data_IF_528185125613
#
_entry.id   IF_528185125613
#
_cell.length_a   1.000
_cell.length_b   1.000
_cell.length_c   1.000
_cell.angle_alpha   90.00
_cell.angle_beta   90.00
_cell.angle_gamma   90.00
#
_symmetry.space_group_name_H-M   'P 1'
#
loop_
_entity.id
_entity.type
_entity.pdbx_description
1 polymer ?
#
# COMPACT_ATOMS: atom_id res chain seq x y z
N UNK A 1 15.01 12.48 16.59
CA UNK A 1 15.10 13.12 15.02
C UNK A 1 16.09 13.66 14.72
N UNK A 2 16.83 13.37 13.57
CA UNK A 2 17.61 14.13 12.61
C UNK A 2 17.72 15.63 12.66
N UNK A 3 18.75 16.37 13.17
CA UNK A 3 18.49 17.95 13.36
C UNK A 3 18.70 18.33 11.41
N UNK A 4 19.79 17.72 10.95
CA UNK A 4 20.11 18.05 9.68
C UNK A 4 20.77 16.93 8.95
N UNK A 5 19.99 16.46 7.79
CA UNK A 5 20.31 15.26 6.91
C UNK A 5 21.89 15.82 6.60
N UNK A 6 22.27 14.46 5.77
CA UNK A 6 23.31 14.34 4.93
C UNK A 6 23.89 15.50 3.67
N UNK A 7 22.63 16.00 3.36
CA UNK A 7 22.36 17.14 2.12
C UNK A 7 22.53 18.35 2.95
N UNK A 8 22.55 18.96 4.19
CA UNK A 8 22.85 20.00 4.83
C UNK A 8 20.81 20.43 4.88
N UNK A 9 20.04 19.92 4.62
CA UNK A 9 18.44 20.03 4.67
C UNK A 9 18.30 19.69 6.05
N UNK A 10 17.27 20.13 6.31
CA UNK A 10 16.23 20.02 7.90
C UNK A 10 14.81 19.65 7.54
N UNK A 11 14.19 18.54 8.48
CA UNK A 11 13.06 18.57 8.32
C UNK A 11 11.84 19.94 8.63
N UNK A 12 12.48 20.64 8.47
CA UNK A 12 11.57 21.88 8.58
C UNK A 12 11.80 22.52 6.92
N UNK A 13 12.84 22.57 6.88
CA UNK A 13 13.48 22.73 5.22
C UNK A 13 12.48 22.05 3.95
N UNK A 14 12.61 21.03 4.16
CA UNK A 14 11.83 20.01 3.27
C UNK A 14 10.37 19.63 3.72
N UNK A 15 10.16 19.97 4.45
CA UNK A 15 8.53 20.55 4.65
C UNK A 15 8.17 21.80 4.11
N UNK A 16 8.85 22.65 4.04
CA UNK A 16 8.69 24.22 3.52
C UNK A 16 8.89 24.05 2.09
N UNK A 17 9.72 22.69 1.35
CA UNK A 17 10.02 22.83 0.04
C UNK A 17 8.93 21.82 -0.79
N UNK A 18 8.18 20.90 -0.16
CA UNK A 18 7.37 19.55 -0.91
C UNK A 18 6.04 19.63 -0.37
N UNK A 19 5.78 19.75 1.23
CA UNK A 19 4.33 19.73 1.13
C UNK A 19 4.12 20.77 2.79
N UNK A 20 4.32 22.11 2.36
CA UNK A 20 3.81 23.29 3.04
C UNK A 20 2.40 23.10 3.48
N UNK A 21 2.19 23.76 4.79
CA UNK A 21 1.25 23.53 5.03
C UNK A 21 0.07 24.21 4.21
N UNK A 22 -1.58 23.59 4.11
CA UNK A 22 -2.24 24.26 3.18
C UNK A 22 -2.29 23.79 1.69
N UNK A 23 -0.83 23.43 1.30
CA UNK A 23 -0.77 22.72 -0.02
C UNK A 23 -1.68 21.60 -0.21
N UNK A 24 -2.00 21.51 -1.55
CA UNK A 24 -2.64 20.43 -1.85
C UNK A 24 -2.07 18.94 -1.63
N UNK A 25 -0.41 18.20 -1.61
CA UNK A 25 -0.16 17.01 -1.08
C UNK A 25 -0.23 17.42 0.60
N UNK A 26 0.35 18.44 1.59
CA UNK A 26 -0.32 18.53 2.52
C UNK A 26 -1.55 17.87 3.20
N UNK A 27 -2.59 18.36 2.33
CA UNK A 27 -4.47 18.16 3.02
C UNK A 27 -4.62 16.56 2.42
N UNK A 28 -3.84 16.01 1.34
CA UNK A 28 -3.94 14.70 0.89
C UNK A 28 -3.52 13.26 2.24
N UNK A 29 -1.65 14.22 2.20
CA UNK A 29 -1.38 13.08 3.02
C UNK A 29 -2.27 13.57 4.60
N UNK A 30 -2.48 14.60 5.42
CA UNK A 30 -3.45 14.54 6.20
C UNK A 30 -5.16 13.82 5.98
N UNK A 31 -5.41 13.74 4.95
CA UNK A 31 -6.90 12.98 4.66
C UNK A 31 -6.30 11.04 4.98
N UNK A 32 -5.21 10.82 4.29
CA UNK A 32 -4.53 9.78 4.07
C UNK A 32 -4.48 8.89 5.66
N UNK A 33 -3.69 10.17 6.67
CA UNK A 33 -3.65 9.66 7.74
C UNK A 33 -5.16 9.47 8.76
N UNK A 34 -6.21 9.96 8.40
CA UNK A 34 -7.05 10.08 9.11
C UNK A 34 -7.79 8.87 8.36
N UNK A 35 -7.78 8.20 7.35
CA UNK A 35 -8.26 6.88 6.60
C UNK A 35 -7.06 6.21 7.42
N UNK A 36 -6.17 6.15 7.15
CA UNK A 36 -5.20 5.05 8.11
C UNK A 36 -5.65 4.90 9.42
N UNK A 37 -5.98 6.10 10.24
CA UNK A 37 -6.48 5.73 11.81
C UNK A 37 -7.56 5.20 11.92
N UNK A 38 -8.32 5.78 11.16
CA UNK A 38 -9.77 4.85 10.96
C UNK A 38 -9.44 3.24 10.45
N UNK A 39 -8.49 3.01 9.66
CA UNK A 39 -8.82 1.39 9.31
C UNK A 39 -7.84 0.70 10.59
N UNK A 40 -6.82 1.37 11.04
CA UNK A 40 -6.57 0.37 12.28
C UNK A 40 -7.16 0.54 13.68
N UNK A 41 -8.16 1.33 14.08
CA UNK A 41 -8.88 1.30 14.63
C UNK A 41 -9.98 0.06 14.43
N UNK A 42 -10.18 0.49 13.23
CA UNK A 42 -11.31 -0.79 12.69
C UNK A 42 -10.93 -2.05 12.99
N UNK A 43 -9.76 -2.37 12.56
CA UNK A 43 -8.99 -3.79 12.45
C UNK A 43 -8.53 -4.07 13.74
N UNK A 44 -8.40 -2.84 14.71
CA UNK A 44 -7.82 -3.54 15.96
C UNK A 44 -9.20 -3.66 17.10
N UNK A 45 -10.29 -3.35 16.49
CA UNK A 45 -11.93 -3.44 17.07
C UNK A 45 -12.23 -5.02 16.68
N UNK A 46 -11.60 -5.48 15.64
CA UNK A 46 -12.15 -6.67 15.51
C UNK A 46 -10.93 -7.91 15.58
N UNK A 47 -9.78 -7.35 15.95
CA UNK A 47 -8.78 -8.20 16.77
C UNK A 47 -8.02 -8.58 15.39
N UNK A 48 -7.79 -7.55 14.61
CA UNK A 48 -6.74 -8.12 13.38
C UNK A 48 -5.52 -7.09 13.32
N UNK A 49 -4.40 -7.18 13.38
CA UNK A 49 -3.56 -6.70 13.53
C UNK A 49 -3.33 -5.96 11.53
N UNK A 50 -3.01 -4.55 11.55
CA UNK A 50 -2.96 -4.01 10.48
C UNK A 50 -2.36 -3.09 10.86
N UNK A 51 -0.73 -3.19 10.19
CA UNK A 51 0.59 -2.14 10.15
C UNK A 51 0.99 -1.04 9.12
N UNK A 52 1.80 -0.61 9.26
CA UNK A 52 2.28 0.68 8.57
C UNK A 52 3.00 -0.39 7.68
N UNK A 53 3.46 0.05 6.35
CA UNK A 53 4.62 -0.67 5.21
C UNK A 53 5.26 0.36 4.30
N UNK A 54 6.25 -0.07 3.96
CA UNK A 54 7.42 0.28 2.50
C UNK A 54 7.41 1.71 2.85
N UNK A 55 7.14 2.46 2.23
CA UNK A 55 7.72 3.82 2.39
C UNK A 55 7.10 4.73 3.81
N UNK A 56 5.81 3.95 4.26
CA UNK A 56 5.70 4.80 5.52
C UNK A 56 6.19 4.33 6.87
N UNK A 57 6.69 3.39 7.05
CA UNK A 57 7.59 2.98 8.10
C UNK A 57 8.90 3.34 7.41
N UNK A 58 9.53 3.32 6.50
CA UNK A 58 10.82 4.91 6.32
C UNK A 58 10.70 6.18 6.65
N UNK A 59 9.47 6.47 6.11
CA UNK A 59 9.01 8.33 7.03
C UNK A 59 8.84 8.15 8.30
N UNK A 60 8.06 7.23 8.90
CA UNK A 60 8.18 7.04 10.46
C UNK A 60 9.62 7.40 11.11
N UNK A 61 10.77 6.26 10.75
CA UNK A 61 11.46 6.15 11.33
C UNK A 61 12.81 7.63 10.84
N UNK A 62 12.47 7.43 9.44
CA UNK A 62 13.35 9.15 9.27
C UNK A 62 13.09 10.19 9.48
N UNK A 63 11.65 10.58 9.07
CA UNK A 63 10.72 12.15 9.39
C UNK A 63 10.00 12.21 10.40
N UNK A 64 9.47 11.22 10.94
CA UNK A 64 8.70 11.16 11.60
C UNK A 64 7.29 10.95 11.48
N UNK A 65 7.06 10.36 10.08
CA UNK A 65 6.03 11.06 9.22
C UNK A 65 6.22 10.96 7.94
N UNK A 66 5.20 11.28 7.26
CA UNK A 66 5.24 11.51 5.73
C UNK A 66 6.27 11.59 5.25
N UNK A 67 6.88 11.10 4.33
CA UNK A 67 8.06 11.31 3.42
C UNK A 67 8.16 12.35 3.07
N UNK A 68 8.38 13.86 3.04
CA UNK A 68 7.95 14.87 2.57
C UNK A 68 7.69 15.22 1.25
N UNK A 69 7.65 14.49 0.40
CA UNK A 69 7.13 14.06 -1.00
C UNK A 69 6.54 13.18 -1.56
N UNK A 70 5.82 12.88 -0.89
CA UNK A 70 5.20 11.05 -0.42
C UNK A 70 4.01 11.26 -0.28
N UNK A 71 2.81 10.20 -1.61
CA UNK A 71 1.54 10.85 -1.25
C UNK A 71 0.66 9.69 -0.74
N UNK A 72 1.11 8.60 -0.44
CA UNK A 72 0.52 7.22 -0.35
C UNK A 72 0.23 7.21 1.22
N UNK A 73 -0.45 6.42 1.77
CA UNK A 73 0.04 4.93 2.94
C UNK A 73 -0.74 3.92 2.50
N UNK A 74 0.52 3.12 2.54
CA UNK A 74 0.44 1.33 2.57
C UNK A 74 0.40 0.68 3.66
N UNK A 75 -0.68 -0.26 4.22
CA UNK A 75 -0.88 -0.80 5.22
C UNK A 75 -1.04 -2.40 5.13
N UNK A 76 -0.19 -3.09 5.92
CA UNK A 76 -0.68 -4.66 5.83
C UNK A 76 -0.98 -5.52 6.90
N UNK A 77 -2.19 -6.66 6.55
CA UNK A 77 -2.64 -7.39 6.98
C UNK A 77 -1.88 -8.93 6.71
N UNK A 78 -2.26 -9.50 7.83
CA UNK A 78 -1.71 -11.41 7.65
C UNK A 78 -3.25 -11.88 6.46
N UNK A 79 -2.63 -12.14 5.51
CA UNK A 79 -3.44 -13.14 4.61
C UNK A 79 -4.52 -13.72 5.10
N UNK A 80 -4.30 -14.35 6.35
CA UNK A 80 -5.23 -15.36 6.74
C UNK A 80 -6.53 -14.25 7.55
N UNK A 81 -6.10 -12.98 8.15
CA UNK A 81 -7.00 -12.25 8.67
C UNK A 81 -7.40 -10.95 7.24
N UNK A 82 -7.10 -10.82 6.33
CA UNK A 82 -7.49 -9.88 5.07
C UNK A 82 -8.82 -10.31 4.91
N UNK A 83 -9.20 -11.64 4.29
CA UNK A 83 -10.65 -11.90 4.36
C UNK A 83 -11.60 -11.08 5.12
N UNK A 84 -11.20 -11.43 6.52
CA UNK A 84 -11.97 -11.06 7.63
C UNK A 84 -12.46 -9.51 7.48
N UNK A 85 -10.94 -8.73 7.71
CA UNK A 85 -11.03 -6.98 7.77
C UNK A 85 -11.77 -6.75 6.48
N UNK A 86 -11.53 -7.06 5.33
CA UNK A 86 -12.63 -6.54 4.24
C UNK A 86 -13.95 -6.77 4.17
N UNK A 87 -14.87 -7.71 4.66
CA UNK A 87 -15.42 -8.59 5.24
C UNK A 87 -16.58 -7.56 5.90
N UNK A 88 -15.64 -7.19 7.24
CA UNK A 88 -15.86 -6.39 7.96
C UNK A 88 -16.09 -4.59 7.48
N UNK A 89 -15.32 -4.43 6.81
CA UNK A 89 -15.59 -3.20 6.28
C UNK A 89 -16.58 -3.11 5.39
N UNK A 90 -16.89 -4.11 4.80
CA UNK A 90 -18.02 -4.08 3.70
C UNK A 90 -19.44 -4.24 4.11
N UNK A 91 -19.39 -4.96 4.89
CA UNK A 91 -21.22 -4.61 6.48
C UNK A 91 -20.66 -3.68 7.49
N UNK A 92 -19.98 -3.21 7.46
CA UNK A 92 -20.47 -1.22 7.95
C UNK A 92 -19.56 -0.24 7.31
N UNK A 93 -20.49 -0.03 6.60
CA UNK A 93 -20.34 1.63 5.60
C UNK A 93 -20.12 2.73 6.61
N UNK A 94 -18.96 3.33 6.18
CA UNK A 94 -18.49 4.22 6.83
C UNK A 94 -19.28 6.14 5.67
N UNK A 95 -19.52 6.72 6.20
CA UNK A 95 -20.06 7.69 5.33
C UNK A 95 -19.59 8.41 4.44
N UNK A 96 -17.76 8.96 4.36
CA UNK A 96 -16.97 8.82 3.59
C UNK A 96 -16.08 7.95 3.10
N UNK A 97 -16.26 6.59 3.85
CA UNK A 97 -14.71 5.92 3.04
C UNK A 97 -15.54 4.52 2.87
N UNK A 98 -14.91 4.16 1.83
CA UNK A 98 -15.49 2.16 1.48
C UNK A 98 -14.46 1.52 0.60
N UNK A 99 -14.41 0.28 1.24
CA UNK A 99 -13.69 -0.38 0.64
C UNK A 99 -13.73 -0.63 -1.13
N UNK A 100 -12.60 -0.38 -1.14
CA UNK A 100 -12.73 -1.07 -3.04
C UNK A 100 -11.89 -2.87 -3.54
N UNK A 101 -12.42 -3.17 -3.76
CA UNK A 101 -11.62 -5.09 -3.84
C UNK A 101 -12.75 -5.05 -5.29
N UNK A 102 -12.54 -6.16 -5.91
CA UNK A 102 -13.42 -6.59 -7.16
C UNK A 102 -14.88 -7.11 -6.89
N UNK A 103 -15.24 -7.13 -5.63
CA UNK A 103 -16.41 -7.59 -5.22
C UNK A 103 -17.40 -6.00 -5.36
N UNK A 104 -16.67 -4.71 -4.44
CA UNK A 104 -17.44 -3.50 -4.52
C UNK A 104 -17.06 -3.10 -5.91
N UNK A 105 -15.98 -2.95 -6.48
CA UNK A 105 -15.72 -2.43 -8.09
C UNK A 105 -15.29 -3.28 -8.52
N UNK A 106 -15.90 -3.99 -9.90
CA UNK A 106 -15.73 -5.14 -10.79
C UNK A 106 -14.63 -4.47 -11.56
N UNK A 107 -14.48 -3.10 -11.95
CA UNK A 107 -13.38 -2.29 -12.84
C UNK A 107 -12.24 -2.19 -11.53
N UNK A 108 -12.03 -3.25 -10.42
CA UNK A 108 -10.71 -3.28 -9.62
C UNK A 108 -9.93 -5.04 -9.42
N UNK A 109 -8.79 -4.72 -10.46
CA UNK A 109 -8.14 -6.38 -10.63
C UNK A 109 -6.94 -6.67 -9.75
N UNK A 110 -6.76 -5.35 -8.55
CA UNK A 110 -5.61 -5.74 -8.12
C UNK A 110 -5.92 -7.30 -6.88
N UNK A 111 -4.77 -7.37 -6.65
CA UNK A 111 -4.44 -8.65 -5.18
C UNK A 111 -4.82 -7.93 -3.91
N UNK A 112 -4.74 -6.91 -3.67
CA UNK A 112 -5.06 -6.06 -2.43
C UNK A 112 -6.37 -5.34 -2.42
N UNK A 113 -6.77 -4.89 -1.30
CA UNK A 113 -8.05 -3.89 -1.56
C UNK A 113 -7.39 -2.38 -1.03
N UNK A 114 -8.25 -1.45 -1.19
CA UNK A 114 -7.89 0.01 -0.86
C UNK A 114 -9.24 0.27 0.13
N UNK A 115 -8.90 0.96 0.78
CA UNK A 115 -10.15 1.95 1.76
C UNK A 115 -9.86 3.33 1.09
N UNK A 116 -10.98 3.61 0.04
CA UNK A 116 -11.44 5.27 -0.74
C UNK A 116 -11.76 5.80 -0.13
N UNK A 117 -11.15 7.06 0.09
CA UNK A 117 -12.04 8.37 0.19
C UNK A 117 -13.21 9.22 -0.74
N UNK A 118 -14.70 9.05 -0.14
CA UNK A 118 -15.53 9.01 -1.15
C UNK A 118 -15.87 10.74 -1.21
N UNK A 119 -15.08 11.53 -0.95
CA UNK A 119 -14.89 12.94 -0.54
C UNK A 119 -13.76 13.60 -1.27
N UNK A 120 -13.16 12.90 -2.00
CA UNK A 120 -11.98 13.21 -3.02
C UNK A 120 -11.79 12.73 -4.26
N UNK A 121 -11.43 13.17 -5.45
CA UNK A 121 -11.05 12.38 -6.63
C UNK A 121 -9.69 12.82 -7.11
N UNK A 122 -9.20 11.76 -7.21
CA UNK A 122 -7.72 11.96 -7.55
C UNK A 122 -7.48 11.86 -9.14
N UNK A 123 -6.87 12.85 -9.52
CA UNK A 123 -6.60 13.09 -11.29
C UNK A 123 -5.40 12.54 -11.35
N UNK A 124 -4.24 12.27 -11.12
CA UNK A 124 -2.80 12.30 -11.02
C UNK A 124 -2.67 11.51 -12.30
N UNK A 125 -3.67 10.59 -12.50
CA UNK A 125 -3.55 9.56 -13.49
C UNK A 125 -4.14 9.87 -14.51
N UNK A 126 -4.62 10.96 -14.64
CA UNK A 126 -5.51 11.58 -16.01
C UNK A 126 -4.53 11.89 -17.34
N UNK A 127 -3.53 12.19 -16.72
CA UNK A 127 -2.12 12.74 -17.53
C UNK A 127 -1.25 11.65 -17.88
N UNK A 128 -1.52 10.46 -17.77
CA UNK A 128 -0.27 9.59 -17.68
C UNK A 128 -0.97 8.27 -19.01
N UNK A 129 0.19 7.46 -19.07
CA UNK A 129 0.39 6.62 -20.46
C UNK A 129 -0.96 6.18 -20.55
N UNK A 130 -1.50 5.55 -21.51
CA UNK A 130 -2.84 5.05 -22.00
C UNK A 130 -3.31 3.61 -21.16
N UNK A 131 -2.57 2.72 -20.61
CA UNK A 131 -2.96 1.06 -19.90
C UNK A 131 -3.11 1.78 -18.49
N UNK A 132 -2.48 2.71 -17.70
CA UNK A 132 -2.86 3.36 -16.12
C UNK A 132 -4.27 3.95 -16.66
N UNK A 133 -4.02 5.06 -17.27
CA UNK A 133 -5.68 5.62 -17.08
C UNK A 133 -6.67 4.92 -17.22
N UNK A 134 -6.41 3.51 -18.48
CA UNK A 134 -7.48 3.21 -18.94
C UNK A 134 -8.08 1.87 -17.72
N UNK A 135 -7.18 1.76 -16.76
CA UNK A 135 -7.39 0.87 -15.70
C UNK A 135 -7.64 2.07 -14.87
N UNK A 136 -7.39 3.20 -14.36
CA UNK A 136 -7.98 3.66 -13.26
C UNK A 136 -9.33 5.06 -14.19
N UNK A 137 -9.77 4.76 -15.32
CA UNK A 137 -11.19 5.27 -15.71
C UNK A 137 -12.17 3.70 -15.33
N UNK A 138 -11.71 3.05 -15.73
CA UNK A 138 -12.31 1.12 -15.24
C UNK A 138 -12.78 1.01 -14.23
N UNK A 139 -12.22 2.03 -13.12
CA UNK A 139 -12.71 1.93 -11.44
C UNK A 139 -13.70 3.01 -11.02
N UNK A 140 -15.06 2.43 -10.34
CA UNK A 140 -15.96 2.98 -9.86
C UNK A 140 -15.39 4.01 -8.53
N UNK A 141 -14.62 3.69 -8.16
CA UNK A 141 -13.89 4.85 -6.72
C UNK A 141 -12.51 5.34 -7.33
N UNK A 142 -12.41 6.83 -7.47
CA UNK A 142 -11.30 7.17 -7.39
C UNK A 142 -10.48 8.21 -6.85
N UNK A 143 -11.24 8.22 -5.56
CA UNK A 143 -10.89 9.22 -4.66
C UNK A 143 -9.33 8.74 -4.20
N UNK A 144 -8.88 9.58 -3.09
CA UNK A 144 -7.80 9.21 -2.21
C UNK A 144 -7.89 8.00 -1.77
N UNK A 145 -6.34 7.28 -1.34
CA UNK A 145 -6.80 5.68 -0.99
C UNK A 145 -5.59 5.46 -0.12
N UNK A 146 -5.82 4.27 1.22
CA UNK A 146 -4.96 3.41 1.76
C UNK A 146 -5.10 2.48 1.13
N UNK A 147 -3.77 1.86 0.82
CA UNK A 147 -3.26 0.47 -0.02
C UNK A 147 -3.60 -0.47 1.07
N UNK A 148 -4.31 -1.58 1.04
CA UNK A 148 -4.89 -2.45 2.22
C UNK A 148 -3.60 -3.88 2.08
N UNK A 149 -2.43 -4.07 1.81
CA UNK A 149 -2.10 -5.07 1.13
C UNK A 149 -1.97 -7.19 2.05
N UNK A 150 -2.50 -7.84 1.45
CA UNK A 150 -2.40 -9.81 2.40
C UNK A 150 -0.78 -9.38 2.42
N UNK A 151 0.05 -10.14 3.35
CA UNK A 151 1.56 -10.30 3.53
C UNK A 151 1.23 -11.92 3.92
N UNK A 152 1.88 -12.51 3.41
CA UNK A 152 2.14 -13.96 3.81
C UNK A 152 3.64 -14.33 4.09
N UNK A 153 3.94 -15.58 4.80
CA UNK A 153 4.72 -16.35 4.98
C UNK A 153 4.81 -17.71 4.21
N UNK A 154 6.06 -18.54 4.14
CA UNK A 154 6.44 -19.97 3.61
C UNK A 154 6.17 -19.73 1.94
N UNK A 155 7.06 -18.23 1.31
CA UNK A 155 6.36 -17.63 0.15
C UNK A 155 7.55 -18.28 -0.66
N UNK A 156 7.38 -18.76 -2.12
CA UNK A 156 9.05 -19.39 -2.94
C UNK A 156 8.75 -18.06 -3.61
N UNK A 157 9.88 -16.82 -3.94
CA UNK A 157 10.45 -15.61 -4.63
C UNK A 157 10.23 -15.72 -5.98
N UNK A 158 10.38 -17.01 -6.83
CA UNK A 158 9.93 -16.77 -8.39
C UNK A 158 8.85 -16.95 -8.63
N UNK A 159 8.12 -18.03 -7.69
CA UNK A 159 6.24 -17.91 -8.17
C UNK A 159 5.80 -16.60 -7.70
N UNK A 160 6.24 -15.68 -6.97
CA UNK A 160 5.77 -14.37 -6.30
C UNK A 160 6.11 -13.73 -7.69
N UNK A 161 7.05 -13.65 -8.54
CA UNK A 161 7.24 -12.98 -9.15
C UNK A 161 6.36 -13.50 -10.55
N UNK A 162 6.03 -14.92 -11.02
CA UNK A 162 5.38 -15.20 -11.76
C UNK A 162 3.67 -14.79 -11.63
N UNK A 163 3.32 -14.83 -10.65
CA UNK A 163 2.27 -14.55 -9.84
C UNK A 163 1.88 -13.07 -10.07
N UNK A 164 3.21 -12.01 -9.58
CA UNK A 164 2.76 -10.63 -9.95
C UNK A 164 3.21 -10.43 -11.73
N UNK A 165 3.65 -11.21 -12.21
CA UNK A 165 3.60 -10.87 -13.84
C UNK A 165 2.15 -10.89 -14.69
N UNK A 166 1.55 -12.36 -14.04
CA UNK A 166 0.14 -12.85 -14.27
C UNK A 166 -1.14 -11.74 -13.82
N UNK A 167 -0.91 -10.98 -12.92
CA UNK A 167 -2.27 -10.26 -12.31
C UNK A 167 -1.57 -8.60 -12.90
N UNK A 168 -0.33 -8.07 -13.54
CA UNK A 168 -0.19 -7.42 -13.82
C UNK A 168 -0.52 -7.05 -15.26
N UNK A 169 -0.64 -8.34 -15.99
CA UNK A 169 -0.57 -8.64 -17.48
C UNK A 169 -2.23 -8.93 -17.68
N UNK A 170 -3.14 -8.99 -16.67
CA UNK A 170 -4.65 -8.69 -16.30
C UNK A 170 -5.44 -7.10 -16.34
N UNK A 171 -4.32 -6.87 -14.89
CA UNK A 171 -4.46 -4.92 -15.08
C UNK A 171 -4.39 -4.50 -16.56
N UNK A 172 -3.19 -4.23 -17.12
CA UNK A 172 -2.67 -3.55 -18.03
C UNK A 172 -3.37 -3.61 -19.35
N UNK A 173 -3.02 -4.89 -19.42
CA UNK A 173 -3.70 -5.64 -20.88
C UNK A 173 -5.03 -5.32 -21.00
N UNK A 174 -5.75 -6.26 -20.02
CA UNK A 174 -6.81 -6.62 -20.02
C UNK A 174 -8.80 -5.44 -19.63
N UNK A 175 -8.03 -4.87 -18.39
CA UNK A 175 -8.45 -3.99 -17.58
C UNK A 175 -9.36 -2.95 -18.54
N UNK A 176 -10.30 -2.39 -18.78
CA UNK A 176 -10.85 -1.29 -19.21
C UNK A 176 -10.96 -1.35 -20.77
N UNK A 177 -10.14 -2.45 -21.03
CA UNK A 177 -9.69 -2.99 -22.82
C UNK A 177 -11.35 -4.14 -23.35
N UNK A 178 -11.03 -5.29 -22.07
CA UNK A 178 -12.08 -6.20 -22.53
C UNK A 178 -12.33 -6.93 -20.69
N UNK A 179 -13.84 -6.22 -20.82
CA UNK A 179 -13.98 -6.29 -18.85
C UNK A 179 -14.41 -7.79 -18.28
N UNK A 180 -15.38 -8.54 -19.95
CA UNK A 180 -15.40 -9.36 -19.60
C UNK A 180 -14.36 -10.92 -19.33
N UNK A 181 -13.39 -10.17 -20.05
CA UNK A 181 -11.97 -11.22 -20.03
C UNK A 181 -11.02 -11.19 -18.89
N UNK A 182 -10.99 -9.41 -18.80
CA UNK A 182 -10.14 -9.61 -17.41
C UNK A 182 -11.19 -10.23 -15.82
N UNK A 183 -11.72 -9.98 -16.13
CA UNK A 183 -12.94 -10.87 -14.78
C UNK A 183 -12.91 -12.05 -15.19
N UNK A 184 -12.76 -13.16 -15.74
CA UNK A 184 -12.80 -14.08 -16.27
C UNK A 184 -11.25 -14.92 -16.16
N UNK A 185 -10.30 -14.07 -16.11
CA UNK A 185 -9.13 -14.11 -15.69
C UNK A 185 -8.68 -13.62 -14.32
N UNK A 186 -8.86 -12.73 -14.02
CA UNK A 186 -9.26 -12.32 -12.74
C UNK A 186 -9.33 -13.49 -11.74
N UNK A 187 -10.78 -14.04 -11.75
CA UNK A 187 -11.13 -15.14 -11.18
C UNK A 187 -10.64 -16.52 -11.31
N UNK A 188 -10.12 -16.85 -12.39
CA UNK A 188 -9.27 -17.73 -12.40
C UNK A 188 -7.67 -18.05 -11.99
N UNK A 189 -7.29 -16.72 -11.97
CA UNK A 189 -5.93 -16.79 -10.93
C UNK A 189 -6.37 -16.79 -9.30
N UNK A 190 -7.24 -15.90 -9.15
CA UNK A 190 -7.63 -15.96 -7.52
C UNK A 190 -8.18 -17.36 -7.08
N UNK A 191 -9.07 -18.39 -8.03
CA UNK A 191 -9.98 -19.35 -7.43
C UNK A 191 -8.72 -20.69 -7.63
N UNK A 192 -7.83 -20.43 -8.81
CA UNK A 192 -6.70 -21.66 -8.79
C UNK A 192 -6.01 -21.52 -8.75
N UNK A 193 -5.53 -20.52 -9.76
CA UNK A 193 -3.84 -20.22 -10.09
C UNK A 193 -3.02 -19.89 -8.41
N UNK A 194 -3.55 -19.28 -7.55
CA UNK A 194 -2.74 -18.47 -6.08
C UNK A 194 -2.41 -19.56 -5.56
N UNK A 195 -4.02 -19.92 -5.14
CA UNK A 195 -4.56 -21.02 -4.19
C UNK A 195 -3.33 -22.31 -4.19
N UNK A 196 -3.08 -23.02 -5.74
CA UNK A 196 -2.21 -24.04 -5.77
C UNK A 196 -0.78 -23.37 -5.03
N UNK A 197 -0.29 -22.31 -5.92
CA UNK A 197 0.72 -21.61 -5.33
C UNK A 197 1.26 -21.43 -4.35
N UNK A 198 0.09 -20.92 -3.20
CA UNK A 198 -0.08 -21.10 -1.89
C UNK A 198 0.71 -22.16 -1.04
N UNK A 199 -0.11 -23.44 -1.80
CA UNK A 199 0.14 -24.68 -1.50
C UNK A 199 1.02 -25.45 -1.83
N UNK A 200 1.84 -25.18 -2.85
CA UNK A 200 3.21 -24.90 -3.49
C UNK A 200 4.33 -24.35 -2.22
N UNK A 201 3.85 -23.26 -2.04
CA UNK A 201 4.47 -22.24 -1.08
C UNK A 201 4.69 -22.94 0.54
N UNK A 202 3.33 -23.50 1.30
CA UNK A 202 3.26 -24.24 2.14
C UNK A 202 4.55 -25.60 2.24
N UNK A 203 4.11 -26.08 1.27
CA UNK A 203 5.33 -27.57 1.35
C UNK A 203 6.65 -26.98 0.92
N UNK A 204 7.35 -26.03 0.19
CA UNK A 204 8.75 -25.72 0.09
C UNK A 204 9.22 -24.55 0.18
N UNK A 205 8.34 -23.90 0.29
CA UNK A 205 8.54 -22.38 0.90
C UNK A 205 9.34 -21.80 1.81
N UNK A 206 9.62 -20.79 1.54
CA UNK A 206 11.35 -20.60 2.27
C UNK A 206 10.47 -19.78 4.18
N UNK A 207 10.27 -20.14 5.07
CA UNK A 207 9.59 -19.78 6.17
C UNK A 207 10.50 -18.79 6.96
N UNK A 208 11.40 -18.57 6.47
CA UNK A 208 12.01 -17.11 7.41
C UNK A 208 11.54 -16.07 5.76
N UNK A 209 11.32 -16.11 5.21
CA UNK A 209 10.07 -15.32 4.20
C UNK A 209 8.64 -14.94 4.90
N UNK A 210 8.68 -13.62 4.37
CA UNK A 210 7.36 -12.70 5.18
C UNK A 210 7.35 -11.67 4.32
N UNK A 211 6.26 -11.94 2.73
CA UNK A 211 5.76 -11.36 1.33
C UNK A 211 4.66 -10.73 1.20
N UNK A 212 4.36 -9.70 0.33
CA UNK A 212 3.37 -9.51 0.01
C UNK A 212 2.40 -10.90 -1.20
N UNK A 213 1.25 -11.34 -0.64
CA UNK A 213 0.90 -12.55 -1.24
C UNK A 213 1.20 -12.41 -2.45
N UNK A 214 0.58 -14.14 -2.98
CA UNK A 214 1.04 -14.33 -4.28
C UNK A 214 0.00 -13.01 -5.54
N UNK A 215 0.53 -13.05 -6.80
CA UNK A 215 -0.20 -11.74 -7.82
C UNK A 215 -0.08 -10.18 -7.11
N UNK A 216 0.18 -10.04 -6.00
CA UNK A 216 0.64 -8.51 -5.93
C UNK A 216 1.97 -8.10 -6.46
N UNK A 217 1.89 -7.08 -6.58
CA UNK A 217 2.93 -6.61 -7.70
C UNK A 217 4.08 -6.18 -6.97
N UNK A 218 4.68 -6.06 -5.99
CA UNK A 218 5.57 -5.53 -4.99
C UNK A 218 6.05 -7.76 -4.33
N UNK A 219 7.22 -7.86 -4.73
CA UNK A 219 8.19 -9.05 -4.45
C UNK A 219 9.60 -8.49 -4.11
N UNK A 220 9.93 -7.68 -2.21
CA UNK A 220 10.26 -7.05 -1.46
C UNK A 220 10.51 -8.49 -0.79
N UNK A 221 11.29 -9.13 -0.19
CA UNK A 221 11.67 -10.42 0.24
C UNK A 221 12.28 -9.80 2.25
N UNK A 222 10.96 -9.65 2.34
CA UNK A 222 11.06 -9.12 4.06
C UNK A 222 11.48 -10.53 4.87
N UNK A 223 12.37 -10.77 5.62
CA UNK A 223 12.85 -11.56 6.66
C UNK A 223 11.97 -11.20 7.80
N UNK A 224 11.01 -12.51 7.91
CA UNK A 224 10.06 -13.01 9.09
C UNK A 224 10.29 -12.40 10.56
N UNK A 225 11.21 -12.24 10.84
CA UNK A 225 11.81 -12.21 11.93
C UNK A 225 11.69 -9.92 12.48
N UNK A 226 12.21 -9.76 10.86
CA UNK A 226 11.48 -8.35 11.07
C UNK A 226 10.29 -7.65 11.15
N UNK A 227 9.50 -8.43 10.26
CA UNK A 227 7.97 -8.37 10.60
C UNK A 227 6.86 -8.69 12.14
N UNK A 228 7.50 -9.41 12.45
CA UNK A 228 6.90 -10.33 13.55
C UNK A 228 7.65 -10.56 14.64
N UNK A 229 7.60 -10.68 16.46
CA UNK A 229 6.07 -10.09 16.61
C UNK A 229 6.22 -8.59 16.11
N UNK A 230 4.51 -7.80 16.37
CA UNK A 230 4.73 -6.88 15.53
C UNK A 230 4.64 -5.54 16.90
N UNK A 231 5.11 -4.42 16.77
CA UNK A 231 5.20 -3.30 17.30
C UNK A 231 4.83 -1.91 17.38
N UNK A 232 4.84 -1.15 18.24
CA UNK A 232 4.48 0.43 18.04
C UNK A 232 5.15 0.79 17.25
N UNK A 233 5.07 1.75 15.95
CA UNK A 233 5.62 3.17 15.63
C UNK A 233 4.93 3.99 15.22
N UNK A 234 5.22 5.19 16.03
CA UNK A 234 5.11 6.49 15.68
C UNK A 234 5.07 7.34 14.39
N UNK A 235 3.95 7.60 14.14
CA UNK A 235 3.80 8.30 12.18
C UNK A 235 2.64 9.59 12.71
N UNK A 236 2.99 10.75 12.23
CA UNK A 236 2.70 11.92 12.19
C UNK A 236 2.02 11.78 13.58
N UNK A 237 2.70 12.09 14.97
CA UNK A 237 2.50 11.77 16.60
C UNK A 237 1.37 10.93 16.47
N UNK A 238 0.67 9.87 15.70
CA UNK A 238 -0.44 8.71 16.05
C UNK A 238 0.86 7.78 16.07
N UNK A 239 0.07 6.60 17.10
CA UNK A 239 1.22 5.60 17.24
C UNK A 239 0.00 4.07 16.37
N UNK A 240 1.09 3.50 15.25
CA UNK A 240 0.48 2.94 14.67
C UNK A 240 1.16 1.64 15.06
N UNK A 241 0.49 -0.08 14.40
CA UNK A 241 0.93 -1.27 14.49
C UNK A 241 2.24 -1.28 13.34
N UNK A 242 3.59 -1.49 13.82
CA UNK A 242 4.55 -1.97 12.70
C UNK A 242 5.06 -2.83 12.69
N UNK A 243 6.50 -2.62 12.20
CA UNK A 243 7.06 -4.02 11.89
C UNK A 243 8.17 -4.61 13.18
N UNK A 244 8.49 -5.64 13.56
CA UNK A 244 9.49 -6.09 14.77
C UNK A 244 10.39 -5.45 14.77
N UNK A 245 11.01 -5.01 13.58
CA UNK A 245 12.51 -3.99 13.45
C UNK A 245 12.43 -3.33 12.51
N UNK A 246 11.92 -1.96 12.58
CA UNK A 246 11.33 -1.43 11.60
C UNK A 246 13.39 -0.74 10.67
N UNK A 247 13.92 -0.61 12.07
CA UNK A 247 15.41 -0.62 11.30
C UNK A 247 15.97 -1.33 10.55
N UNK A 248 16.13 -2.38 10.76
CA UNK A 248 16.73 -3.60 9.87
C UNK A 248 15.85 -3.80 8.90
N UNK A 249 14.62 -3.80 8.65
CA UNK A 249 13.76 -3.37 7.55
C UNK A 249 14.17 -2.54 6.67
N UNK A 250 14.25 -1.45 7.34
CA UNK A 250 14.15 -0.17 6.67
C UNK A 250 15.64 -0.56 5.63
N UNK A 251 16.91 -0.77 6.71
CA UNK A 251 18.44 -1.28 5.61
C UNK A 251 18.18 -2.02 5.07
N UNK A 252 17.73 -2.93 4.79
CA UNK A 252 17.30 -4.09 3.93
C UNK A 252 17.11 -3.92 2.95
N UNK A 253 15.52 -2.99 2.73
CA UNK A 253 14.98 -2.29 1.19
C UNK A 253 15.75 -1.13 1.01
N UNK A 254 16.62 -0.29 1.56
CA UNK A 254 16.67 1.16 1.60
C UNK A 254 18.34 1.51 1.02
N UNK A 255 18.98 0.49 2.36
CA UNK A 255 20.60 0.62 2.43
C UNK A 255 20.72 1.66 3.65
N UNK A 256 21.60 2.51 3.79
CA UNK A 256 21.27 3.65 4.41
C UNK A 256 20.57 4.38 4.78
N UNK A 257 19.28 4.22 4.91
CA UNK A 257 17.93 5.12 4.58
C UNK A 257 17.64 6.36 5.60
N UNK A 258 18.68 6.59 6.00
CA UNK A 258 18.57 7.93 7.17
C UNK A 258 19.16 8.77 6.52
N UNK A 259 20.25 8.21 5.09
CA UNK A 259 20.53 9.73 4.34
C UNK A 259 19.23 9.86 2.96
N UNK A 260 19.21 11.42 2.68
CA UNK A 260 18.81 11.72 1.70
C UNK A 260 18.90 11.37 0.46
N UNK A 261 18.19 11.05 -0.31
CA UNK A 261 18.50 10.49 -1.65
C UNK A 261 18.40 11.81 -2.51
N UNK A 262 19.55 11.99 -3.55
CA UNK A 262 19.75 12.97 -4.43
C UNK A 262 18.20 13.86 -4.85
N UNK A 263 18.42 14.84 -5.12
CA UNK A 263 17.15 15.90 -5.18
C UNK A 263 16.10 15.30 -6.59
N UNK A 264 17.12 14.89 -7.38
CA UNK A 264 17.01 14.38 -8.78
C UNK A 264 15.50 13.01 -8.51
N UNK A 265 16.16 12.45 -7.89
CA UNK A 265 15.55 10.94 -7.25
C UNK A 265 14.38 11.06 -6.46
N UNK A 266 14.37 12.05 -5.80
CA UNK A 266 13.27 12.56 -5.12
C UNK A 266 12.26 12.47 -5.96
N UNK A 267 10.88 11.50 -5.77
CA UNK A 267 9.91 11.19 -6.92
C UNK A 267 8.88 12.57 -6.30
N UNK A 268 8.57 13.30 -6.98
CA UNK A 268 7.62 14.06 -6.99
C UNK A 268 6.24 13.92 -7.18
N UNK A 269 5.74 12.68 -6.78
CA UNK A 269 4.47 12.41 -7.14
C UNK A 269 3.40 13.88 -7.32
N UNK A 270 3.11 14.13 -8.89
CA UNK A 270 1.90 15.09 -9.40
C UNK A 270 0.65 14.50 -8.57
N UNK A 271 0.89 15.49 -7.67
CA UNK A 271 -0.70 14.88 -6.95
C UNK A 271 -2.05 15.77 -7.55
N UNK A 272 -2.65 15.31 -8.24
CA UNK A 272 -3.78 16.53 -8.52
C UNK A 272 -5.19 15.33 -7.79
N UNK A 273 -5.50 16.44 -7.24
CA UNK A 273 -6.50 15.69 -5.89
C UNK A 273 -7.53 17.05 -5.81
N UNK A 274 -8.96 16.57 -6.19
CA UNK A 274 -10.29 17.84 -5.88
C UNK A 274 -10.74 17.09 -4.75
N UNK A 275 -10.61 18.06 -3.84
CA UNK A 275 -12.04 17.76 -2.73
C UNK A 275 -13.16 18.44 -2.41
N UNK A 276 -14.57 17.47 -2.51
CA UNK A 276 -15.34 17.28 -2.62
C UNK A 276 -16.20 18.12 -0.86
#
# INVERSE_FOLDING_TARGET
MIETFNTGETQESLRQEYNPDGSVLRKAQLRLLDMAIYLQETAKKIGVPCRLDGGNVLGAMRHGGFIPWDDDIDMVVDYKDFKRLCDYLKAHPHPQYVLQDNDTDPGFYKEWACLRDLKSENRSHDNQQSADRRMHEAQKFRGLHVDIFPYEGNMIPWLQRLAAKLSVNVNLKLAGRYPLLAQIAYKFLHVIVFPVFRLVGKLFGNPDLYMHSYGAWFYEQNPRRCMIPHKDIVFEGHTFEGPADADELCRIAYGNYMDLPPRDKRDRHKIDVVFK
#
